data_IF_805581455493
#
_entry.id   IF_805581455493
#
_cell.length_a   1.000
_cell.length_b   1.000
_cell.length_c   1.000
_cell.angle_alpha   90.00
_cell.angle_beta   90.00
_cell.angle_gamma   90.00
#
_symmetry.space_group_name_H-M   'P 1'
#
loop_
_entity.id
_entity.type
_entity.pdbx_description
1 polymer ?
#
# COMPACT_ATOMS: atom_id res chain seq x y z
N UNK A 1 -0.27 21.90 0.74
CA UNK A 1 0.11 20.61 0.32
C UNK A 1 -0.39 19.31 0.54
N UNK A 2 -0.32 18.61 -1.05
CA UNK A 2 -0.45 17.04 -1.07
C UNK A 2 0.09 15.96 0.30
N UNK A 3 -0.53 15.33 0.98
CA UNK A 3 -0.62 14.20 1.52
C UNK A 3 0.36 13.35 1.60
N UNK A 4 -0.62 13.14 0.28
CA UNK A 4 -0.47 11.70 -0.54
C UNK A 4 -0.07 12.46 -2.35
N UNK A 5 0.88 11.87 -2.80
CA UNK A 5 1.06 12.13 -4.40
C UNK A 5 1.49 11.03 -5.27
N UNK A 6 0.95 10.48 -6.22
CA UNK A 6 1.68 10.14 -7.01
C UNK A 6 3.12 10.42 -7.78
N UNK A 7 4.15 9.78 -7.75
CA UNK A 7 5.66 10.11 -8.65
C UNK A 7 6.25 10.88 -7.46
N UNK A 8 6.03 11.53 -6.62
CA UNK A 8 6.58 11.68 -4.99
C UNK A 8 6.23 10.94 -3.77
N UNK A 9 5.32 9.82 -4.03
CA UNK A 9 5.78 9.13 -2.57
C UNK A 9 6.36 7.74 -2.94
N UNK A 10 7.47 7.23 -2.01
CA UNK A 10 8.27 6.03 -1.83
C UNK A 10 7.93 5.04 -2.21
N UNK A 11 6.42 4.78 -2.01
CA UNK A 11 5.96 3.27 -2.03
C UNK A 11 4.68 3.68 -2.13
N UNK A 12 4.07 2.63 -3.07
CA UNK A 12 2.96 2.21 -3.54
C UNK A 12 2.49 1.12 -3.24
N UNK A 13 1.62 0.87 -2.39
CA UNK A 13 0.35 -0.37 -2.46
C UNK A 13 -0.14 -0.58 -2.78
N UNK A 14 -0.15 -1.87 -3.74
CA UNK A 14 -1.52 -2.23 -4.24
C UNK A 14 -2.29 -3.38 -3.95
N UNK A 15 -3.22 -3.07 -3.30
CA UNK A 15 -4.84 -4.32 -2.59
C UNK A 15 -5.13 -4.76 -3.93
N UNK A 16 -4.83 -6.38 -4.19
CA UNK A 16 -5.78 -6.69 -5.24
C UNK A 16 -6.69 -7.59 -4.50
N UNK A 17 -7.80 -7.00 -4.78
CA UNK A 17 -9.24 -7.56 -4.85
C UNK A 17 -9.83 -8.79 -5.58
N UNK A 18 -10.64 -9.73 -4.96
CA UNK A 18 -11.01 -10.35 -5.32
C UNK A 18 -11.94 -10.30 -7.39
N UNK A 19 -12.33 -11.09 -7.96
CA UNK A 19 -12.65 -11.14 -8.96
C UNK A 19 -13.89 -10.17 -9.15
N UNK A 20 -14.47 -9.11 -9.98
CA UNK A 20 -15.15 -8.21 -10.23
C UNK A 20 -15.28 -7.34 -8.85
N UNK A 21 -14.22 -7.24 -8.79
CA UNK A 21 -14.08 -5.37 -7.28
C UNK A 21 -12.67 -4.76 -8.08
N UNK A 22 -12.37 -3.88 -7.72
CA UNK A 22 -11.57 -2.67 -8.45
C UNK A 22 -10.51 -2.79 -7.45
N UNK A 23 -9.42 -2.90 -8.26
CA UNK A 23 -8.03 -3.06 -7.12
C UNK A 23 -7.83 -1.35 -6.42
N UNK A 24 -7.48 -1.38 -4.92
CA UNK A 24 -7.30 -0.55 -4.30
C UNK A 24 -5.69 -0.14 -4.06
N UNK A 25 -5.29 1.20 -4.59
CA UNK A 25 -4.27 1.84 -4.42
C UNK A 25 -3.83 2.72 -3.65
N UNK A 26 -2.50 2.28 -3.00
CA UNK A 26 -2.36 3.61 -1.63
C UNK A 26 -1.13 3.83 -1.85
N UNK A 27 -0.54 5.41 -1.75
CA UNK A 27 0.76 5.56 -1.55
C UNK A 27 1.05 6.27 -0.04
N UNK A 28 2.41 5.90 -0.05
CA UNK A 28 2.84 6.29 1.61
C UNK A 28 2.92 7.63 1.37
N UNK A 29 2.60 8.60 2.90
CA UNK A 29 2.81 9.59 2.68
C UNK A 29 4.15 10.22 2.54
N UNK A 30 4.06 11.59 1.94
CA UNK A 30 6.03 11.99 1.71
C UNK A 30 6.42 12.38 2.38
N UNK A 31 5.78 12.57 3.99
CA UNK A 31 6.57 12.55 5.01
C UNK A 31 7.36 11.73 5.11
N UNK A 32 6.86 10.51 4.97
CA UNK A 32 8.08 9.16 5.41
C UNK A 32 8.79 8.65 4.65
N UNK A 33 8.73 9.47 3.71
CA UNK A 33 9.73 8.86 2.54
C UNK A 33 11.34 9.44 3.24
N UNK A 34 11.49 9.67 4.45
CA UNK A 34 12.37 9.66 5.11
C UNK A 34 12.91 8.48 6.09
N UNK A 35 11.84 7.24 6.28
CA UNK A 35 11.76 6.22 6.87
C UNK A 35 12.33 4.85 6.00
N UNK A 36 12.37 3.83 6.69
CA UNK A 36 13.03 2.59 6.27
C UNK A 36 11.95 2.32 5.55
N UNK A 37 11.80 1.43 4.13
CA UNK A 37 10.45 0.79 3.90
C UNK A 37 10.18 -0.13 4.25
N UNK A 38 10.57 -0.53 4.86
CA UNK A 38 9.91 -1.98 6.37
C UNK A 38 8.58 -0.93 7.12
N UNK A 39 9.29 0.08 7.75
CA UNK A 39 8.40 0.57 9.03
C UNK A 39 7.25 1.07 7.95
N UNK A 40 7.49 2.21 7.03
CA UNK A 40 6.35 2.11 5.80
C UNK A 40 5.21 1.43 5.60
N UNK A 41 5.65 0.44 4.83
CA UNK A 41 5.11 -0.41 4.28
C UNK A 41 3.96 -1.04 5.62
N UNK A 42 4.37 -1.09 6.66
CA UNK A 42 3.66 -1.66 8.23
C UNK A 42 2.75 -0.56 8.40
N UNK A 43 3.07 0.38 8.80
CA UNK A 43 2.50 1.61 8.87
C UNK A 43 0.84 1.63 7.83
N UNK A 44 1.33 1.56 6.61
CA UNK A 44 0.36 1.59 5.13
C UNK A 44 -0.68 0.52 5.66
N UNK A 45 -0.34 -0.83 5.41
CA UNK A 45 -0.64 -2.18 6.27
C UNK A 45 -1.90 -1.83 7.55
N UNK A 46 -0.89 -1.52 8.44
CA UNK A 46 -2.37 -1.54 9.40
C UNK A 46 -3.25 -0.52 9.33
N UNK A 47 -2.31 0.46 8.54
CA UNK A 47 -3.55 2.05 8.39
C UNK A 47 -5.22 1.46 7.63
N UNK A 48 -4.66 0.24 6.45
CA UNK A 48 -5.33 -0.16 5.41
C UNK A 48 -6.18 -1.34 5.86
N UNK A 49 -5.87 -2.01 6.86
CA UNK A 49 -6.67 -3.05 7.55
C UNK A 49 -7.69 -2.43 8.54
N UNK A 50 -7.20 -1.68 9.09
CA UNK A 50 -7.95 -0.81 10.37
C UNK A 50 -8.88 -0.09 9.94
N UNK A 51 -8.18 0.69 8.52
CA UNK A 51 -9.64 1.97 7.97
C UNK A 51 -9.93 1.48 7.17
N UNK A 52 -10.33 0.35 6.33
CA UNK A 52 -11.09 -0.06 5.33
C UNK A 52 -11.32 -1.07 5.64
N UNK A 53 -12.79 -1.71 6.01
CA UNK A 53 -13.79 -2.83 5.34
C UNK A 53 -13.19 -3.97 4.33
N UNK A 54 -12.54 -3.05 2.78
CA UNK A 54 -12.45 -3.89 2.10
C UNK A 54 -10.66 -4.24 2.21
N UNK A 55 -10.09 -4.61 3.51
CA UNK A 55 -9.08 -5.49 3.92
C UNK A 55 -9.43 -6.55 3.78
N UNK A 56 -10.39 -6.52 4.68
CA UNK A 56 -10.97 -7.94 4.97
C UNK A 56 -11.37 -8.79 3.32
N UNK A 57 -11.28 -7.97 2.31
CA UNK A 57 -11.59 -9.08 0.83
C UNK A 57 -10.42 -8.65 -0.09
N UNK A 58 -9.31 -8.44 0.83
CA UNK A 58 -8.09 -8.41 -0.14
C UNK A 58 -7.30 -9.55 -0.46
N UNK A 59 -7.15 -10.08 -1.62
CA UNK A 59 -6.37 -11.56 -1.80
C UNK A 59 -4.72 -11.61 -1.29
N UNK A 60 -4.28 -10.04 -1.78
CA UNK A 60 -3.13 -9.99 -2.17
C UNK A 60 -2.46 -8.61 -1.84
N UNK A 61 -1.75 -7.98 -1.10
CA UNK A 61 -1.05 -6.79 -1.07
C UNK A 61 0.19 -6.88 -1.68
N UNK A 62 0.72 -5.88 -2.50
CA UNK A 62 1.77 -5.86 -3.28
C UNK A 62 2.38 -4.18 -2.93
N UNK A 63 3.69 -4.37 -2.49
CA UNK A 63 4.01 -2.98 -2.46
C UNK A 63 5.14 -2.80 -3.23
N UNK A 64 5.24 -1.40 -3.69
CA UNK A 64 6.32 -0.92 -4.51
C UNK A 64 6.90 -0.08 -3.97
N UNK A 65 8.02 0.21 -4.87
CA UNK A 65 8.97 1.78 -4.54
C UNK A 65 9.79 1.31 -5.61
N UNK A 66 9.49 2.48 -6.60
CA UNK A 66 10.03 3.51 -7.60
C UNK A 66 9.56 2.51 -9.13
N UNK A 67 8.34 1.89 -9.02
CA UNK A 67 8.08 0.82 -10.06
C UNK A 67 8.95 -0.80 -9.67
N UNK A 68 9.32 -0.99 -8.77
CA UNK A 68 10.15 -2.28 -8.77
C UNK A 68 8.94 -3.08 -7.48
N UNK A 69 8.30 -4.29 -7.49
CA UNK A 69 7.78 -4.87 -6.51
C UNK A 69 8.84 -5.55 -5.63
N UNK A 70 8.79 -4.50 -4.49
CA UNK A 70 9.53 -4.77 -3.11
C UNK A 70 9.11 -6.02 -2.49
N UNK A 71 7.93 -6.21 -2.00
CA UNK A 71 6.85 -7.44 -1.20
C UNK A 71 5.80 -7.62 -1.41
N UNK A 72 5.35 -8.74 -1.40
CA UNK A 72 4.12 -9.49 -1.80
C UNK A 72 3.78 -9.93 -0.34
N UNK A 73 2.65 -9.56 -0.05
CA UNK A 73 1.87 -10.22 1.00
C UNK A 73 0.19 -11.37 0.43
N UNK A 74 0.41 -12.58 0.31
CA UNK A 74 -0.51 -13.41 0.02
C UNK A 74 -1.51 -13.45 1.26
N UNK A 75 -2.71 -13.82 1.43
CA UNK A 75 -3.87 -13.75 2.23
C UNK A 75 -3.82 -15.39 2.01
N UNK A 76 -3.32 -16.05 2.83
CA UNK A 76 -3.42 -17.86 3.40
C UNK A 76 -5.03 -17.92 3.18
#
# INVERSE_FOLDING_TARGET
>A
MPFYQTGTSKLKMVALMPPNEKNITWYSPIQENKKHSNTIMNGMLTRFVNGQEAAKRVVVYQFYENGALIHEIKRP
#
